data_IF_775837998963
#
_entry.id   IF_775837998963
#
_cell.length_a   1.000
_cell.length_b   1.000
_cell.length_c   1.000
_cell.angle_alpha   90.00
_cell.angle_beta   90.00
_cell.angle_gamma   90.00
#
_symmetry.space_group_name_H-M   'P 1'
#
loop_
_entity.id
_entity.type
_entity.pdbx_description
1 polymer ?
#
# COMPACT_ATOMS: atom_id res chain seq x y z
N UNK A 1 28.09 17.42 15.37
CA UNK A 1 26.75 16.97 15.28
C UNK A 1 26.88 15.51 14.48
N UNK A 2 27.40 14.54 14.52
CA UNK A 2 26.97 13.58 13.35
C UNK A 2 25.84 12.88 13.53
N UNK A 3 24.99 13.03 12.42
CA UNK A 3 23.58 11.93 12.01
C UNK A 3 23.92 10.51 11.99
N UNK A 4 23.20 9.97 12.70
CA UNK A 4 23.95 8.56 13.24
C UNK A 4 22.08 8.25 11.79
N UNK A 5 22.66 7.52 10.51
CA UNK A 5 22.00 6.83 10.10
C UNK A 5 22.06 5.92 10.11
N UNK A 6 21.19 4.66 10.37
CA UNK A 6 21.35 3.63 10.47
C UNK A 6 21.58 2.83 8.78
N UNK A 7 22.43 2.40 8.62
CA UNK A 7 22.82 1.51 7.67
C UNK A 7 21.64 0.33 7.81
N UNK A 8 21.08 0.39 6.19
CA UNK A 8 20.04 -0.62 5.91
C UNK A 8 20.40 -1.96 5.82
N UNK A 9 21.61 -2.14 5.51
CA UNK A 9 22.50 -4.20 5.55
C UNK A 9 22.15 -4.24 7.63
N UNK A 10 22.90 -3.52 8.31
CA UNK A 10 22.85 -3.92 9.37
C UNK A 10 21.50 -4.67 9.97
N UNK A 11 20.73 -4.36 9.71
CA UNK A 11 19.29 -4.70 9.88
C UNK A 11 19.25 -6.01 9.53
N UNK A 12 19.39 -6.16 7.95
CA UNK A 12 19.16 -7.62 7.40
C UNK A 12 20.58 -8.51 8.49
N UNK A 13 21.52 -8.31 8.71
CA UNK A 13 22.23 -8.92 9.67
C UNK A 13 21.74 -9.57 11.23
N UNK A 14 21.12 -8.70 11.30
CA UNK A 14 20.26 -9.29 13.25
C UNK A 14 19.19 -10.48 12.61
N UNK A 15 18.56 -10.53 11.57
CA UNK A 15 17.88 -11.50 11.30
C UNK A 15 18.07 -12.95 11.19
N UNK A 16 19.24 -13.36 10.59
CA UNK A 16 19.70 -14.41 9.87
C UNK A 16 20.05 -15.30 10.48
N UNK A 17 20.38 -15.02 12.04
CA UNK A 17 20.79 -15.71 12.72
C UNK A 17 20.60 -16.72 14.31
N UNK A 18 19.20 -17.49 13.73
CA UNK A 18 18.42 -18.95 14.33
C UNK A 18 17.40 -19.28 13.14
N UNK A 19 17.61 -20.48 13.13
CA UNK A 19 18.86 -21.80 13.66
C UNK A 19 18.18 -22.80 12.78
N UNK A 20 18.91 -23.59 11.99
CA UNK A 20 18.44 -24.69 11.30
C UNK A 20 18.58 -25.58 12.01
N UNK A 21 17.64 -26.92 11.81
CA UNK A 21 18.11 -28.22 12.36
C UNK A 21 16.43 -29.46 12.39
N UNK A 22 17.02 -30.49 12.04
CA UNK A 22 16.36 -31.85 11.50
C UNK A 22 15.11 -31.67 10.94
N UNK A 23 15.13 -32.89 10.19
CA UNK A 23 15.70 -34.10 10.00
C UNK A 23 15.11 -35.00 9.19
N UNK A 24 16.17 -35.58 8.46
CA UNK A 24 15.81 -36.71 7.36
C UNK A 24 15.37 -38.11 7.34
N UNK A 25 14.41 -38.88 7.11
CA UNK A 25 14.33 -39.86 7.07
C UNK A 25 12.78 -40.32 7.13
N UNK A 26 12.46 -41.34 6.52
CA UNK A 26 12.46 -42.86 5.47
C UNK A 26 11.74 -43.25 4.96
N UNK A 27 11.59 -44.01 3.94
CA UNK A 27 11.27 -45.36 3.40
C UNK A 27 8.92 -45.29 3.47
N UNK A 28 8.62 -45.78 2.19
CA UNK A 28 7.76 -46.73 1.78
C UNK A 28 6.12 -46.69 2.42
N UNK A 29 5.72 -46.85 0.72
CA UNK A 29 4.09 -47.33 0.84
C UNK A 29 3.98 -48.14 1.26
N UNK A 30 2.95 -48.61 0.54
CA UNK A 30 0.90 -47.99 1.00
C UNK A 30 0.08 -49.28 2.04
N UNK A 31 -1.40 -48.58 1.56
CA UNK A 31 -2.61 -49.44 1.58
C UNK A 31 -3.56 -49.31 3.06
N UNK A 32 -4.57 -49.29 3.15
CA UNK A 32 -5.78 -49.82 2.94
C UNK A 32 -6.84 -49.56 2.99
N UNK A 33 -7.84 -49.41 1.74
CA UNK A 33 -9.24 -48.87 1.44
C UNK A 33 -10.28 -48.98 2.61
N UNK A 34 -11.30 -48.01 2.51
CA UNK A 34 -12.72 -47.94 2.72
C UNK A 34 -13.46 -47.44 2.39
N UNK A 35 -13.87 -47.65 0.73
CA UNK A 35 -15.57 -48.21 0.83
C UNK A 35 -16.72 -47.17 1.77
N UNK A 36 -17.34 -45.87 1.00
CA UNK A 36 -18.39 -47.16 0.33
C UNK A 36 -18.93 -46.32 -1.33
N UNK A 37 -19.21 -47.65 -1.79
CA UNK A 37 -19.58 -47.33 -3.61
C UNK A 37 -21.45 -47.03 -3.23
N UNK A 38 -21.70 -46.50 -4.39
CA UNK A 38 -23.50 -47.13 -5.03
C UNK A 38 -23.10 -47.00 -5.97
N UNK A 39 -23.13 -47.66 -6.95
CA UNK A 39 -23.15 -47.49 -8.65
C UNK A 39 -24.11 -47.12 -9.23
N UNK A 40 -24.78 -46.50 -10.49
CA UNK A 40 -25.02 -46.50 -11.44
C UNK A 40 -24.24 -45.64 -12.32
N UNK A 41 -23.62 -46.36 -13.47
CA UNK A 41 -23.13 -46.00 -14.88
C UNK A 41 -24.43 -44.75 -15.95
N UNK A 42 -23.71 -43.73 -15.97
CA UNK A 42 -24.19 -42.89 -16.74
C UNK A 42 -23.55 -42.11 -16.97
N UNK A 43 -23.33 -42.59 -18.47
CA UNK A 43 -21.74 -42.01 -19.08
C UNK A 43 -22.57 -40.06 -19.72
N UNK A 44 -21.92 -39.26 -18.48
CA UNK A 44 -21.71 -38.44 -19.31
C UNK A 44 -20.19 -37.56 -19.55
N UNK A 45 -19.76 -37.41 -21.31
CA UNK A 45 -18.51 -36.73 -21.13
C UNK A 45 -18.92 -35.46 -20.52
N UNK A 46 -17.91 -35.40 -19.42
CA UNK A 46 -17.72 -34.12 -18.84
C UNK A 46 -16.44 -33.74 -19.97
N UNK A 47 -17.08 -32.71 -20.57
CA UNK A 47 -16.66 -31.29 -21.26
C UNK A 47 -15.63 -30.86 -20.10
N UNK A 48 -14.78 -30.81 -19.96
CA UNK A 48 -13.96 -30.16 -19.01
C UNK A 48 -13.53 -28.91 -19.63
N UNK A 49 -14.30 -27.77 -18.88
CA UNK A 49 -14.52 -26.40 -18.72
C UNK A 49 -13.02 -26.12 -18.76
N UNK A 50 -12.32 -25.71 -19.88
CA UNK A 50 -10.98 -24.96 -19.25
C UNK A 50 -10.95 -23.99 -18.08
N UNK A 51 -10.16 -25.03 -17.43
CA UNK A 51 -9.89 -23.73 -15.75
C UNK A 51 -8.93 -22.64 -16.99
N UNK A 52 -9.69 -21.80 -16.27
CA UNK A 52 -9.34 -20.41 -16.75
C UNK A 52 -8.04 -20.69 -15.68
N UNK A 53 -7.18 -20.35 -16.12
CA UNK A 53 -5.78 -19.92 -14.89
C UNK A 53 -6.51 -18.82 -14.28
N UNK A 54 -5.95 -18.55 -13.60
CA UNK A 54 -6.65 -17.20 -12.50
C UNK A 54 -5.97 -16.03 -12.98
N UNK A 55 -6.43 -15.76 -14.23
CA UNK A 55 -5.95 -14.43 -14.84
C UNK A 55 -6.06 -12.92 -13.31
N UNK A 56 -4.87 -13.24 -12.85
CA UNK A 56 -5.49 -11.89 -11.58
C UNK A 56 -5.75 -11.13 -12.07
N UNK A 57 -6.81 -10.74 -11.51
CA UNK A 57 -8.00 -9.57 -11.61
C UNK A 57 -7.25 -8.18 -11.45
N UNK A 58 -7.09 -7.47 -12.50
CA UNK A 58 -5.83 -6.53 -12.70
C UNK A 58 -6.66 -5.12 -12.56
N UNK A 59 -7.37 -4.86 -11.32
CA UNK A 59 -7.95 -3.48 -11.32
C UNK A 59 -7.24 -2.50 -11.97
N UNK A 60 -8.19 -1.33 -12.29
CA UNK A 60 -7.83 -0.02 -12.79
C UNK A 60 -7.76 0.94 -11.64
N UNK A 61 -6.42 1.61 -11.70
CA UNK A 61 -6.62 2.73 -10.97
C UNK A 61 -7.34 3.84 -11.37
N UNK A 62 -7.68 4.60 -9.95
CA UNK A 62 -8.56 5.95 -10.53
C UNK A 62 -8.07 7.30 -10.21
N UNK A 63 -7.24 7.13 -9.44
CA UNK A 63 -6.35 8.25 -9.21
C UNK A 63 -4.93 8.16 -10.27
N UNK A 64 -4.93 9.24 -10.73
CA UNK A 64 -3.87 9.44 -11.64
C UNK A 64 -2.29 9.59 -11.62
N UNK A 65 -2.12 9.86 -9.82
CA UNK A 65 -0.55 10.00 -9.29
C UNK A 65 -0.61 8.45 -8.87
N UNK A 66 -1.34 7.64 -9.22
CA UNK A 66 -1.18 6.11 -8.87
C UNK A 66 -0.27 5.88 -10.01
N UNK A 67 1.19 5.13 -10.07
CA UNK A 67 2.06 5.07 -10.89
C UNK A 67 2.46 3.43 -11.14
N UNK A 68 1.98 2.48 -10.04
CA UNK A 68 1.79 1.29 -10.52
C UNK A 68 0.96 0.35 -8.77
N UNK A 69 0.71 -0.92 -9.23
CA UNK A 69 -0.29 -1.47 -7.96
C UNK A 69 -0.73 -2.82 -8.31
N UNK A 70 -0.79 -3.47 -7.57
CA UNK A 70 -1.21 -4.81 -7.54
C UNK A 70 -2.16 -4.54 -6.43
N UNK A 71 -3.44 -5.80 -7.12
CA UNK A 71 -4.43 -6.42 -6.04
C UNK A 71 -3.56 -7.46 -5.09
N UNK A 72 -2.69 -8.17 -5.31
CA UNK A 72 -2.02 -9.17 -4.53
C UNK A 72 -0.76 -8.87 -4.22
N UNK A 73 -0.06 -9.08 -3.09
CA UNK A 73 1.34 -9.46 -2.53
C UNK A 73 1.35 -10.43 -1.83
N UNK A 74 2.90 -11.27 -2.08
CA UNK A 74 3.99 -12.16 -1.26
C UNK A 74 4.51 -11.73 -0.29
N UNK A 75 4.28 -10.32 -0.01
CA UNK A 75 5.34 -9.57 0.80
C UNK A 75 4.30 -9.56 2.35
N UNK A 76 3.16 -9.88 2.35
CA UNK A 76 2.71 -10.46 3.84
C UNK A 76 1.50 -11.05 3.40
N UNK A 77 1.62 -11.71 4.75
CA UNK A 77 0.21 -12.53 4.72
C UNK A 77 -0.73 -12.36 4.81
N UNK A 78 -1.83 -12.54 3.87
CA UNK A 78 -3.12 -12.04 3.18
C UNK A 78 -3.18 -11.27 2.18
N UNK A 79 -4.66 -10.79 2.00
CA UNK A 79 -5.43 -10.53 0.75
C UNK A 79 -4.69 -9.19 0.75
N UNK A 80 -3.57 -8.85 0.68
CA UNK A 80 -3.21 -7.59 0.69
C UNK A 80 -2.96 -7.33 -0.99
N UNK A 81 -3.05 -6.11 -1.38
CA UNK A 81 -2.43 -5.49 -2.48
C UNK A 81 -1.35 -4.08 -2.18
N UNK A 82 -0.90 -3.72 -2.66
CA UNK A 82 0.18 -2.25 -2.80
C UNK A 82 -0.40 -1.42 -3.98
N UNK A 83 0.34 -0.22 -3.76
CA UNK A 83 -0.41 1.05 -4.36
C UNK A 83 1.17 2.12 -4.72
N UNK A 84 1.81 2.24 -5.28
CA UNK A 84 3.01 3.15 -5.67
C UNK A 84 2.21 4.37 -6.52
N UNK A 85 2.58 5.77 -5.48
CA UNK A 85 1.86 7.16 -5.50
C UNK A 85 2.86 8.02 -6.07
N UNK A 86 2.63 8.73 -6.46
CA UNK A 86 3.52 10.10 -7.32
C UNK A 86 3.61 10.79 -5.87
N UNK A 87 4.71 10.97 -5.35
CA UNK A 87 4.92 12.29 -4.17
C UNK A 87 5.41 13.60 -5.58
N UNK A 88 4.41 14.80 -4.71
CA UNK A 88 4.91 16.24 -4.98
C UNK A 88 5.48 16.78 -4.46
N UNK A 89 6.64 17.55 -5.23
CA UNK A 89 7.39 18.29 -4.15
C UNK A 89 6.65 19.73 -3.65
N UNK A 90 7.44 19.91 -1.99
CA UNK A 90 6.62 20.93 -1.06
C UNK A 90 7.98 21.83 -0.45
N UNK A 91 7.24 22.98 -0.15
CA UNK A 91 7.81 23.45 0.89
C UNK A 91 7.53 24.09 2.47
N UNK A 92 8.18 23.73 3.36
CA UNK A 92 7.15 24.37 4.53
C UNK A 92 8.49 25.17 5.49
N UNK A 93 7.70 26.14 6.07
CA UNK A 93 8.96 27.10 6.51
C UNK A 93 10.72 26.78 6.26
N UNK A 94 10.27 27.14 4.92
CA UNK A 94 11.46 26.96 4.24
C UNK A 94 12.03 26.03 4.11
N UNK A 95 11.60 24.24 4.74
CA UNK A 95 12.38 23.14 4.65
C UNK A 95 11.79 22.49 2.90
N UNK A 96 12.31 21.27 2.74
CA UNK A 96 12.14 20.42 1.88
C UNK A 96 10.80 19.58 2.06
N UNK A 97 9.52 19.25 1.72
CA UNK A 97 8.27 18.85 1.90
C UNK A 97 7.80 17.56 0.73
N UNK A 98 7.32 16.60 0.86
CA UNK A 98 6.30 16.05 -0.31
C UNK A 98 4.91 15.46 0.45
N UNK A 99 3.86 15.70 -0.61
CA UNK A 99 2.82 15.23 -0.53
C UNK A 99 1.87 14.06 -1.42
N UNK A 100 1.09 13.60 -1.86
CA UNK A 100 0.31 12.63 -2.11
C UNK A 100 -1.15 13.57 -2.30
N UNK A 101 -1.16 13.23 -3.36
CA UNK A 101 -2.80 13.57 -4.03
C UNK A 101 -3.74 12.83 -4.07
N UNK A 102 -4.92 12.81 -3.73
CA UNK A 102 -6.05 11.38 -4.02
C UNK A 102 -7.17 11.96 -4.78
N UNK A 103 -7.26 12.97 -4.27
CA UNK A 103 -9.29 13.56 -4.13
C UNK A 103 -8.99 15.31 -4.04
N UNK A 104 -10.33 15.35 -3.95
CA UNK A 104 -10.12 17.14 -4.46
C UNK A 104 -11.84 17.80 -4.19
N UNK A 105 -12.12 18.77 -3.47
CA UNK A 105 -13.52 19.36 -3.65
C UNK A 105 -13.72 20.40 -4.66
N UNK A 106 -12.68 20.30 -5.44
CA UNK A 106 -13.16 21.29 -6.68
C UNK A 106 -12.72 20.44 -7.84
N UNK A 107 -14.22 20.68 -8.63
CA UNK A 107 -14.54 19.30 -9.76
C UNK A 107 -13.27 19.74 -10.78
N UNK A 108 -12.90 20.48 -11.05
CA UNK A 108 -12.27 21.27 -12.07
C UNK A 108 -11.07 21.29 -11.61
N UNK A 109 -10.33 21.14 -10.91
CA UNK A 109 -8.98 20.51 -10.69
C UNK A 109 -8.89 19.20 -10.19
N UNK A 110 -9.88 18.47 -9.57
CA UNK A 110 -10.17 16.70 -9.48
C UNK A 110 -10.24 16.69 -11.47
N UNK A 111 -10.22 16.93 -11.82
CA UNK A 111 -10.46 16.46 -13.47
C UNK A 111 -9.41 16.93 -14.30
N UNK A 112 -8.43 18.25 -14.35
CA UNK A 112 -7.37 18.15 -14.97
C UNK A 112 -6.15 17.14 -13.94
N UNK A 113 -6.40 17.05 -12.93
CA UNK A 113 -5.15 16.82 -12.09
C UNK A 113 -5.33 15.28 -11.73
N UNK A 114 -6.73 14.87 -12.74
CA UNK A 114 -6.55 12.98 -12.53
C UNK A 114 -7.22 12.65 -10.93
N UNK A 115 -7.44 13.30 -10.22
CA UNK A 115 -7.84 12.96 -8.51
C UNK A 115 -9.72 12.86 -8.31
N UNK A 116 -9.70 11.95 -7.39
CA UNK A 116 -11.49 11.91 -7.23
C UNK A 116 -11.95 12.93 -6.37
N UNK A 117 -13.00 13.39 -7.24
CA UNK A 117 -14.29 14.57 -7.34
C UNK A 117 -15.22 13.88 -6.17
N UNK A 118 -14.61 14.67 -4.71
CA UNK A 118 -15.35 14.45 -3.42
C UNK A 118 -15.74 16.11 -3.13
N UNK A 119 -16.89 16.57 -3.23
CA UNK A 119 -17.28 17.76 -2.29
C UNK A 119 -17.51 17.79 -1.07
N UNK A 120 -17.46 16.77 -0.37
CA UNK A 120 -17.64 16.76 0.98
C UNK A 120 -16.72 17.38 1.76
N UNK A 121 -15.77 17.16 0.83
CA UNK A 121 -14.49 17.78 2.01
C UNK A 121 -14.11 19.22 1.97
N UNK A 122 -15.11 19.58 1.16
CA UNK A 122 -15.07 21.19 1.21
C UNK A 122 -15.14 22.05 2.16
N UNK A 123 -15.97 21.25 2.95
CA UNK A 123 -15.87 21.88 4.34
C UNK A 123 -15.07 21.90 5.79
N UNK A 124 -14.35 20.93 5.33
CA UNK A 124 -12.64 20.58 5.99
C UNK A 124 -11.83 21.85 6.00
N UNK A 125 -12.40 22.66 5.27
CA UNK A 125 -11.29 23.80 4.95
C UNK A 125 -12.33 24.87 5.70
N UNK A 126 -13.51 25.24 5.86
CA UNK A 126 -14.02 25.80 7.21
C UNK A 126 -13.79 25.87 8.62
N UNK A 127 -13.41 24.71 8.54
CA UNK A 127 -13.19 23.99 10.13
C UNK A 127 -12.37 23.85 10.57
N UNK A 128 -11.27 24.98 9.76
CA UNK A 128 -9.67 24.94 10.28
C UNK A 128 -9.05 23.67 10.42
N UNK A 129 -9.38 22.40 9.66
CA UNK A 129 -8.93 21.24 9.71
C UNK A 129 -8.18 20.81 8.70
N UNK A 130 -7.46 21.76 8.00
CA UNK A 130 -6.74 21.85 6.05
C UNK A 130 -5.54 23.38 6.50
N UNK A 131 -4.58 22.85 6.03
CA UNK A 131 -3.38 23.89 5.70
C UNK A 131 -3.76 24.29 4.66
N UNK A 132 -3.43 25.49 4.16
CA UNK A 132 -3.53 25.80 2.70
C UNK A 132 -2.11 25.28 1.57
N UNK A 133 -2.33 25.10 0.49
CA UNK A 133 -1.60 24.47 -0.43
C UNK A 133 -1.09 25.91 -1.85
N UNK A 134 0.03 26.43 -1.59
CA UNK A 134 -0.46 26.94 -2.75
C UNK A 134 0.59 27.21 -4.11
N UNK A 135 0.06 26.92 -5.09
CA UNK A 135 0.20 26.66 -6.47
C UNK A 135 0.55 27.79 -7.33
N UNK A 136 1.83 27.78 -8.12
CA UNK A 136 2.07 29.25 -8.93
C UNK A 136 1.38 28.98 -10.40
N UNK A 137 0.79 29.70 -10.62
CA UNK A 137 -0.07 29.29 -12.74
C UNK A 137 1.15 29.83 -13.15
N UNK A 138 2.31 30.62 -13.11
CA UNK A 138 2.92 31.15 -13.78
C UNK A 138 4.67 30.74 -12.90
N UNK A 139 3.98 29.81 -12.65
CA UNK A 139 6.11 29.73 -11.87
C UNK A 139 7.02 28.56 -13.08
N UNK A 140 7.90 28.55 -12.58
CA UNK A 140 8.87 27.73 -13.12
C UNK A 140 8.30 26.77 -13.34
N UNK A 141 8.76 25.41 -14.47
CA UNK A 141 8.31 24.32 -14.84
C UNK A 141 9.21 23.53 -13.34
N UNK A 142 7.84 22.93 -12.37
CA UNK A 142 8.21 22.01 -11.47
C UNK A 142 8.68 22.59 -10.47
N UNK A 143 8.15 24.16 -10.16
CA UNK A 143 8.30 24.69 -8.62
C UNK A 143 7.28 24.24 -7.84
N UNK A 144 8.24 24.19 -6.60
CA UNK A 144 7.89 23.17 -5.29
C UNK A 144 6.00 24.09 -5.02
N UNK A 145 5.14 23.10 -4.55
CA UNK A 145 4.08 23.92 -3.94
C UNK A 145 4.45 24.20 -2.23
N UNK A 146 4.07 25.73 -1.95
CA UNK A 146 3.96 26.16 -0.52
C UNK A 146 3.21 25.66 0.34
N UNK A 147 3.45 24.91 1.28
CA UNK A 147 2.41 24.73 2.62
C UNK A 147 2.34 25.74 3.66
N UNK A 148 1.35 26.14 4.40
CA UNK A 148 0.98 26.70 5.47
C UNK A 148 1.90 26.42 6.48
N UNK A 149 1.42 24.89 6.49
CA UNK A 149 1.92 23.65 7.56
C UNK A 149 2.18 22.66 7.66
N UNK A 150 2.43 21.71 8.42
CA UNK A 150 2.70 20.36 7.75
C UNK A 150 1.48 20.01 9.22
N UNK A 151 1.31 18.41 9.17
CA UNK A 151 0.07 17.84 9.93
C UNK A 151 0.99 17.75 11.35
N UNK A 152 0.16 17.90 12.55
CA UNK A 152 0.51 18.05 13.33
C UNK A 152 0.84 16.67 14.05
N UNK A 153 2.43 16.51 14.35
CA UNK A 153 2.67 14.95 15.27
C UNK A 153 1.66 14.57 16.08
N UNK A 154 1.24 13.73 16.12
CA UNK A 154 0.50 13.30 17.01
C UNK A 154 1.61 12.27 18.47
N UNK A 155 1.92 13.59 19.10
CA UNK A 155 2.29 13.27 20.30
C UNK A 155 1.54 11.72 20.54
N UNK A 156 2.15 10.58 20.32
CA UNK A 156 1.47 9.42 21.60
C UNK A 156 2.42 9.56 22.94
N UNK A 157 2.13 10.36 23.75
CA UNK A 157 3.01 10.10 25.34
C UNK A 157 3.19 8.99 25.12
N UNK A 158 4.45 7.93 25.65
CA UNK A 158 4.75 6.91 26.14
C UNK A 158 4.40 6.92 27.22
N UNK A 159 3.28 6.31 27.90
CA UNK A 159 3.03 6.12 28.93
C UNK A 159 4.47 5.23 29.91
N UNK A 160 4.53 5.57 30.92
CA UNK A 160 5.49 4.96 31.78
C UNK A 160 7.57 5.30 31.23
N UNK A 161 7.68 6.40 32.35
CA UNK A 161 9.22 6.65 32.14
C UNK A 161 9.00 6.99 33.40
N UNK A 162 8.56 6.45 34.48
CA UNK A 162 8.95 7.20 36.02
C UNK A 162 10.22 6.95 36.25
N UNK A 163 10.88 8.16 36.03
CA UNK A 163 12.30 8.52 36.90
C UNK A 163 12.16 8.45 38.42
N UNK A 164 12.87 7.60 39.28
CA UNK A 164 12.92 7.82 40.53
C UNK A 164 14.27 6.53 40.60
#
# INVERSE_FOLDING_TARGET
MRRDQLNRRAFFALAGRRGVGLGLAATSLPAILAACGNDDEGGSAATRSPTASPQAAKGTPIVGDVIDHALTSSDWQGAFGWVRLRLHPAVVDGGDAWYIRTDASDETYAGREGLVFVPKIASLAGAGAAGAAFVFTNGADGQPTVLSSEPAATTTARPGGSTR
#
